data_IF_214939577533
#
_entry.id   IF_214939577533
#
_cell.length_a   1.000
_cell.length_b   1.000
_cell.length_c   1.000
_cell.angle_alpha   90.00
_cell.angle_beta   90.00
_cell.angle_gamma   90.00
#
_symmetry.space_group_name_H-M   'P 1'
#
loop_
_entity.id
_entity.type
_entity.pdbx_description
1 polymer ?
#
# COMPACT_ATOMS: atom_id res chain seq x y z
N UNK A 1 12.74 0.94 12.96
CA UNK A 1 13.04 0.98 11.60
C UNK A 1 13.59 0.25 11.00
N UNK A 2 12.86 -0.05 9.87
CA UNK A 2 13.20 -1.61 9.01
C UNK A 2 14.66 -0.87 8.16
N UNK A 3 15.23 -2.01 7.58
CA UNK A 3 16.19 -1.53 6.56
C UNK A 3 15.71 -0.98 5.22
N UNK A 4 14.54 -1.06 4.53
CA UNK A 4 13.92 -0.93 3.15
C UNK A 4 13.82 0.88 3.91
N UNK A 5 13.13 1.21 4.94
CA UNK A 5 12.64 2.75 5.53
C UNK A 5 14.06 3.58 5.27
N UNK A 6 14.85 2.79 5.93
CA UNK A 6 16.37 3.51 5.95
C UNK A 6 16.67 3.77 4.83
N UNK A 7 16.66 3.07 3.52
CA UNK A 7 17.21 2.80 2.71
C UNK A 7 16.49 4.16 1.58
N UNK A 8 15.10 4.25 2.29
CA UNK A 8 14.58 5.45 1.27
C UNK A 8 15.01 6.41 1.93
N UNK A 9 15.31 6.79 3.55
CA UNK A 9 15.57 7.69 3.60
C UNK A 9 16.75 8.47 2.94
N UNK A 10 17.81 7.51 3.22
CA UNK A 10 18.94 7.85 2.46
C UNK A 10 18.70 8.88 1.02
N UNK A 11 17.65 8.01 0.43
CA UNK A 11 17.97 7.58 -0.97
C UNK A 11 17.10 9.24 -1.45
N UNK A 12 16.29 9.09 -0.19
CA UNK A 12 15.58 10.83 -0.36
C UNK A 12 16.51 12.21 -0.14
N UNK A 13 17.24 11.91 0.96
CA UNK A 13 18.83 12.73 1.87
C UNK A 13 18.84 13.14 0.31
N UNK A 14 19.55 12.34 -0.40
CA UNK A 14 20.98 12.55 -1.31
C UNK A 14 20.42 13.39 -2.48
N UNK A 15 18.84 13.35 -2.48
CA UNK A 15 18.58 14.01 -3.79
C UNK A 15 17.84 15.33 -3.08
N UNK A 16 17.78 15.49 -2.15
CA UNK A 16 17.37 16.67 -1.25
C UNK A 16 15.53 16.61 -0.76
N UNK A 17 15.23 15.67 -1.36
CA UNK A 17 13.69 15.71 -1.45
C UNK A 17 13.30 15.45 -0.16
N UNK A 18 13.89 14.85 1.15
CA UNK A 18 13.48 14.83 2.25
C UNK A 18 12.81 16.24 2.46
N UNK A 19 12.98 17.49 2.15
CA UNK A 19 12.65 18.88 1.99
C UNK A 19 10.80 19.00 1.05
N UNK A 20 10.33 17.98 0.54
CA UNK A 20 9.10 17.89 0.47
C UNK A 20 7.87 17.39 1.72
N UNK A 21 6.93 18.44 1.33
CA UNK A 21 6.33 17.95 2.38
C UNK A 21 5.30 16.73 2.80
N UNK A 22 4.79 16.82 3.77
CA UNK A 22 4.28 15.47 4.11
C UNK A 22 2.84 15.07 3.12
N UNK A 23 2.24 16.19 3.03
CA UNK A 23 1.02 16.71 2.19
C UNK A 23 1.12 16.50 0.81
N UNK A 24 1.77 17.19 0.48
CA UNK A 24 2.78 16.50 -0.88
C UNK A 24 3.03 15.01 -1.16
N UNK A 25 3.95 14.32 -0.81
CA UNK A 25 4.14 13.20 -0.83
C UNK A 25 2.63 11.67 -0.66
N UNK A 26 1.57 12.51 0.50
CA UNK A 26 0.60 11.92 0.22
C UNK A 26 -0.51 11.83 -0.93
N UNK A 27 -0.08 13.10 -1.81
CA UNK A 27 -1.03 13.08 -2.83
C UNK A 27 -0.13 12.26 -4.26
N UNK A 28 1.34 12.54 -3.94
CA UNK A 28 1.67 11.40 -5.03
C UNK A 28 1.75 9.91 -4.46
N UNK A 29 1.20 9.52 -3.50
CA UNK A 29 0.86 8.03 -2.79
C UNK A 29 -0.51 7.55 -3.95
N UNK A 30 -1.26 9.06 -3.84
CA UNK A 30 -2.81 9.20 -4.33
C UNK A 30 -2.72 8.51 -6.03
N UNK A 31 -1.36 8.91 -6.11
CA UNK A 31 -0.81 9.02 -7.88
C UNK A 31 -0.87 7.68 -8.25
N UNK A 32 -0.03 7.39 -7.66
CA UNK A 32 0.81 5.84 -7.57
C UNK A 32 -0.61 4.45 -7.38
N UNK A 33 -1.46 5.08 -6.30
CA UNK A 33 -3.13 4.16 -6.36
C UNK A 33 -3.68 4.09 -7.54
N UNK A 34 -3.54 5.04 -8.08
CA UNK A 34 -4.33 5.60 -9.14
C UNK A 34 -3.65 4.68 -10.51
N UNK A 35 -2.23 4.65 -10.86
CA UNK A 35 -1.81 3.97 -11.35
C UNK A 35 -1.94 2.19 -10.99
N UNK A 36 -1.98 1.98 -9.89
CA UNK A 36 -1.81 0.37 -9.32
C UNK A 36 -3.95 0.26 -10.14
N UNK A 37 -4.62 1.04 -10.04
CA UNK A 37 -6.04 0.86 -10.42
C UNK A 37 -6.04 0.86 -11.80
N UNK A 38 -5.24 1.44 -12.18
CA UNK A 38 -5.28 1.31 -13.77
C UNK A 38 -4.52 0.32 -14.32
N UNK A 39 -3.52 -0.20 -13.87
CA UNK A 39 -3.10 -1.91 -14.11
C UNK A 39 -3.66 -3.57 -13.93
N UNK A 40 -4.26 -2.70 -12.66
CA UNK A 40 -5.85 -3.96 -12.31
C UNK A 40 -6.64 -4.10 -13.35
N UNK A 41 -6.75 -3.16 -13.47
CA UNK A 41 -8.41 -2.85 -14.86
C UNK A 41 -7.60 -3.41 -16.61
N UNK A 42 -6.46 -3.48 -16.76
CA UNK A 42 -5.34 -3.95 -17.58
C UNK A 42 -5.46 -5.28 -17.21
N UNK A 43 -5.05 -5.88 -16.18
CA UNK A 43 -4.74 -7.31 -15.78
C UNK A 43 -6.08 -7.77 -15.99
N UNK A 44 -7.37 -7.41 -15.62
CA UNK A 44 -8.67 -7.97 -15.58
C UNK A 44 -9.46 -8.04 -17.38
N UNK A 45 -8.61 -7.54 -18.22
CA UNK A 45 -9.17 -7.31 -19.55
C UNK A 45 -9.71 -5.98 -19.80
N UNK A 46 -9.98 -4.97 -19.08
CA UNK A 46 -11.23 -4.35 -19.12
C UNK A 46 -10.42 -3.12 -20.18
N UNK A 47 -8.69 -2.92 -20.06
CA UNK A 47 -7.98 -2.40 -20.62
C UNK A 47 -6.57 -2.77 -21.86
N UNK A 48 -6.32 -2.38 -22.60
CA UNK A 48 -5.65 -3.24 -23.76
C UNK A 48 -3.59 -2.89 -22.86
N UNK A 49 -2.96 -3.64 -23.33
CA UNK A 49 -1.81 -3.44 -22.69
C UNK A 49 -1.64 -4.94 -21.74
N UNK A 50 0.11 -5.00 -21.46
CA UNK A 50 0.35 -5.86 -20.74
C UNK A 50 -0.06 -5.21 -19.40
N UNK A 51 -0.01 -5.54 -18.24
CA UNK A 51 -0.48 -5.14 -16.63
C UNK A 51 0.81 -4.72 -16.10
N UNK A 52 1.41 -3.79 -15.05
CA UNK A 52 3.03 -3.36 -15.17
C UNK A 52 2.88 -3.10 -13.19
N UNK A 53 1.60 -4.25 -12.67
CA UNK A 53 1.30 -4.08 -11.62
C UNK A 53 2.66 -4.27 -10.36
N UNK A 54 3.95 -4.64 -10.67
CA UNK A 54 4.62 -5.27 -9.88
C UNK A 54 5.47 -3.79 -9.69
N UNK A 55 5.67 -3.19 -10.86
CA UNK A 55 5.90 -1.71 -10.83
C UNK A 55 5.38 -0.59 -10.13
N UNK A 56 4.11 -0.70 -10.27
CA UNK A 56 3.13 0.38 -9.94
C UNK A 56 2.94 0.11 -8.05
N UNK A 57 2.98 -0.95 -7.72
CA UNK A 57 3.00 -1.25 -6.77
C UNK A 57 4.43 -1.25 -5.04
N UNK A 58 5.46 -1.16 -5.77
CA UNK A 58 6.71 -1.05 -5.51
C UNK A 58 6.51 0.82 -5.40
N UNK A 59 6.14 1.25 -6.68
CA UNK A 59 5.96 2.95 -6.24
C UNK A 59 5.03 3.31 -5.39
N UNK A 60 4.21 2.83 -5.10
CA UNK A 60 3.02 3.03 -3.95
C UNK A 60 3.49 2.90 -2.74
N UNK A 61 4.57 1.98 -2.87
CA UNK A 61 4.65 1.26 -1.41
C UNK A 61 6.18 2.37 -0.71
N UNK A 62 7.07 2.56 -1.86
CA UNK A 62 8.42 3.36 -1.36
C UNK A 62 7.76 4.67 -1.23
N UNK A 63 6.71 5.60 -1.53
CA UNK A 63 5.39 6.79 -1.01
C UNK A 63 5.55 6.43 0.02
N UNK A 64 4.73 5.39 0.89
CA UNK A 64 3.72 4.94 1.55
C UNK A 64 5.31 4.89 2.80
N UNK A 65 6.38 4.24 2.49
CA UNK A 65 7.70 4.09 3.07
C UNK A 65 8.56 6.09 3.74
N UNK A 66 8.31 6.54 2.72
CA UNK A 66 8.53 7.58 2.34
C UNK A 66 7.90 8.98 3.10
N UNK A 67 6.24 8.67 3.00
CA UNK A 67 5.30 9.27 4.15
C UNK A 67 5.84 8.95 5.52
N UNK A 68 5.70 7.52 5.73
CA UNK A 68 5.55 7.22 7.16
C UNK A 68 7.64 8.18 8.07
N UNK A 69 8.65 7.74 6.98
CA UNK A 69 10.13 8.89 7.60
C UNK A 69 9.49 10.07 7.82
N UNK A 70 8.78 10.73 6.65
CA UNK A 70 8.41 12.41 6.84
C UNK A 70 7.75 12.71 8.36
N UNK A 71 6.70 11.57 9.21
CA UNK A 71 6.14 11.65 10.22
C UNK A 71 6.72 10.86 11.10
N UNK A 72 8.07 10.86 10.89
CA UNK A 72 8.56 9.81 11.99
C UNK A 72 7.56 9.02 12.83
N UNK A 73 7.54 8.19 11.71
CA UNK A 73 6.44 6.34 12.04
C UNK A 73 7.52 5.83 11.61
N UNK A 74 7.58 4.77 12.79
CA UNK A 74 8.33 2.91 12.54
C UNK A 74 7.29 2.15 11.65
N UNK A 75 7.36 2.23 9.99
CA UNK A 75 5.96 1.73 9.14
C UNK A 75 5.87 0.31 9.76
N UNK A 76 6.89 -0.48 10.22
CA UNK A 76 6.66 -1.89 9.89
C UNK A 76 6.50 -2.11 11.63
N UNK A 77 7.04 -1.45 12.38
CA UNK A 77 6.50 -1.94 13.67
C UNK A 77 5.17 -1.81 13.98
N UNK A 78 4.51 -0.52 13.44
CA UNK A 78 3.21 0.36 13.20
C UNK A 78 2.46 -1.14 12.69
N UNK A 79 2.70 -1.42 11.54
CA UNK A 79 2.02 -2.66 10.62
C UNK A 79 2.12 -3.71 11.73
N UNK A 80 3.21 -4.69 12.07
CA UNK A 80 2.95 -5.52 13.16
C UNK A 80 1.71 -5.53 14.00
N UNK A 81 1.96 -3.92 14.72
CA UNK A 81 1.27 -3.78 15.99
C UNK A 81 -0.40 -4.00 15.33
N UNK A 82 -0.57 -3.63 14.66
CA UNK A 82 -2.27 -3.78 14.14
C UNK A 82 -2.41 -4.71 13.21
N UNK A 83 -1.24 -5.63 13.38
CA UNK A 83 -1.75 -7.18 12.64
C UNK A 83 -2.11 -7.67 13.64
N UNK A 84 -1.66 -7.51 14.73
CA UNK A 84 -1.63 -8.36 16.46
C UNK A 84 -3.00 -7.96 16.84
N UNK A 85 -3.50 -6.46 16.65
CA UNK A 85 -4.82 -6.46 16.80
C UNK A 85 -5.66 -7.02 15.82
N UNK A 86 -5.46 -6.98 14.96
CA UNK A 86 -6.50 -7.54 13.96
C UNK A 86 -6.70 -9.18 13.95
N UNK A 87 -5.56 -9.65 14.39
CA UNK A 87 -5.59 -11.01 14.53
C UNK A 87 -6.59 -11.30 15.73
N UNK A 88 -6.70 -10.58 16.77
CA UNK A 88 -7.76 -10.45 17.86
C UNK A 88 -9.22 -10.16 17.38
N UNK A 89 -9.26 -9.55 16.57
CA UNK A 89 -10.49 -8.17 16.07
C UNK A 89 -11.57 -9.37 15.00
N UNK A 90 -10.63 -10.17 14.10
CA UNK A 90 -10.95 -10.60 12.89
C UNK A 90 -10.21 -12.62 13.29
N UNK A 91 -10.75 -13.03 13.97
CA UNK A 91 -10.40 -14.68 14.52
C UNK A 91 -10.63 -15.79 12.94
N UNK A 92 -10.03 -16.48 12.50
CA UNK A 92 -9.92 -17.05 11.33
C UNK A 92 -11.39 -18.12 11.50
N UNK A 93 -12.04 -18.67 11.78
CA UNK A 93 -13.45 -18.91 11.92
C UNK A 93 -14.48 -18.16 11.45
N UNK A 94 -14.61 -16.70 11.90
CA UNK A 94 -15.97 -16.29 12.01
C UNK A 94 -15.66 -15.12 10.73
N UNK A 95 -14.20 -14.78 10.51
CA UNK A 95 -13.78 -14.54 9.34
C UNK A 95 -14.01 -14.95 8.23
N UNK A 96 -14.03 -16.28 8.07
CA UNK A 96 -14.02 -17.21 6.88
C UNK A 96 -15.86 -17.25 6.48
N UNK A 97 -16.58 -17.27 7.32
CA UNK A 97 -17.70 -17.23 7.18
C UNK A 97 -18.02 -16.37 7.01
N UNK A 98 -17.62 -15.21 7.19
CA UNK A 98 -17.95 -13.79 6.67
C UNK A 98 -17.53 -13.20 5.41
N UNK A 99 -16.16 -13.97 4.74
CA UNK A 99 -15.87 -13.71 3.44
C UNK A 99 -16.82 -14.69 2.71
N UNK A 100 -17.24 -15.81 2.72
CA UNK A 100 -18.26 -16.56 1.94
C UNK A 100 -19.36 -16.41 2.00
N UNK A 101 -20.19 -15.77 3.05
CA UNK A 101 -21.28 -14.86 2.61
C UNK A 101 -21.45 -13.68 1.81
N UNK A 102 -19.91 -13.10 2.18
CA UNK A 102 -19.93 -11.91 0.70
C UNK A 102 -19.55 -12.26 -0.32
N UNK A 103 -18.64 -12.87 -0.55
CA UNK A 103 -18.69 -13.97 -2.13
C UNK A 103 -20.09 -14.25 -2.56
N UNK A 104 -20.55 -14.73 -1.80
CA UNK A 104 -22.25 -15.41 -2.80
C UNK A 104 -22.63 -14.07 -3.13
N UNK A 105 -23.43 -12.66 -2.37
CA UNK A 105 -24.09 -12.07 -2.35
C UNK A 105 -23.07 -10.94 -3.81
N UNK A 106 -21.86 -10.86 -4.04
CA UNK A 106 -21.37 -10.19 -5.56
C UNK A 106 -21.13 -11.35 -6.24
N UNK A 107 -21.24 -12.76 -6.31
CA UNK A 107 -21.54 -13.57 -7.35
C UNK A 107 -22.40 -13.54 -8.01
N UNK A 108 -23.59 -12.98 -7.67
CA UNK A 108 -25.04 -13.30 -8.05
C UNK A 108 -25.51 -11.72 -8.67
N UNK A 109 -24.57 -10.78 -8.95
CA UNK A 109 -24.01 -9.47 -9.73
C UNK A 109 -23.92 -9.61 -11.01
#
# INVERSE_FOLDING_TARGET
MNELQARVRRFDRERGWNRVRPEHTLLHLFEELGEVARELLRDAGYKEGAARLTEELADAGLLLFKLADQLNVDLERAMLDKLAQNERRFPPPESREALERYLERNDED
#
